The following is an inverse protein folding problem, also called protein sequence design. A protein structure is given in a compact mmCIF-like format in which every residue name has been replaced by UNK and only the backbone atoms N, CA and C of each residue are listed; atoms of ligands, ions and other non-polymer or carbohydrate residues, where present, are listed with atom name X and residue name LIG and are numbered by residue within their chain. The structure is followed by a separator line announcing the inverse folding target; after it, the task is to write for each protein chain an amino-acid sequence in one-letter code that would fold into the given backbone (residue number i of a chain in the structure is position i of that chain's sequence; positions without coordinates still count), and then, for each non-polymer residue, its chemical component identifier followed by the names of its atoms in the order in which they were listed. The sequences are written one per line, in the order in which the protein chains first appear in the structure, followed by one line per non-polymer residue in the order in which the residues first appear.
data_IF_367548664155
#
_entry.id   IF_367548664155
#
_cell.length_a   1.000
_cell.length_b   1.000
_cell.length_c   1.000
_cell.angle_alpha   90.00
_cell.angle_beta   90.00
_cell.angle_gamma   90.00
#
_symmetry.space_group_name_H-M   'P 1'
#
loop_
_entity.id
_entity.type
_entity.pdbx_description
1 polymer ?
#
# COMPACT_ATOMS: atom_id res chain seq x y z
N UNK A 1 -6.31 -14.05 -5.86
CA UNK A 1 -7.78 -13.07 -6.28
C UNK A 1 -7.92 -13.66 -7.47
N UNK A 2 -9.57 -13.69 -7.12
CA UNK A 2 -10.66 -14.58 -8.69
C UNK A 2 -10.47 -13.53 -9.91
N UNK A 3 -9.89 -13.42 -11.21
CA UNK A 3 -10.30 -12.66 -11.68
C UNK A 3 -11.66 -12.40 -12.74
N UNK A 4 -12.38 -11.57 -11.91
CA UNK A 4 -13.90 -11.32 -12.20
C UNK A 4 -13.90 -10.87 -13.93
N UNK A 5 -14.67 -11.79 -14.76
CA UNK A 5 -14.91 -11.54 -15.86
C UNK A 5 -16.11 -11.30 -15.58
N UNK A 6 -16.44 -9.95 -16.92
CA UNK A 6 -17.73 -9.55 -17.20
C UNK A 6 -17.86 -10.06 -18.82
N UNK A 7 -19.18 -10.40 -19.16
CA UNK A 7 -20.17 -10.15 -20.32
C UNK A 7 -19.88 -8.93 -20.87
N UNK A 8 -20.34 -8.61 -22.14
CA UNK A 8 -21.03 -7.50 -22.63
C UNK A 8 -22.08 -6.17 -21.86
N UNK A 9 -22.74 -7.25 -21.56
CA UNK A 9 -24.55 -7.17 -20.98
C UNK A 9 -23.59 -6.58 -19.44
N UNK A 10 -23.28 -7.12 -18.52
CA UNK A 10 -22.68 -7.20 -17.58
C UNK A 10 -22.01 -5.65 -17.30
N UNK A 11 -20.59 -4.90 -18.16
CA UNK A 11 -19.98 -4.01 -18.55
C UNK A 11 -20.77 -3.17 -19.23
N UNK A 12 -21.65 -3.16 -19.60
CA UNK A 12 -22.69 -1.94 -20.39
C UNK A 12 -23.64 -1.64 -18.57
N UNK A 13 -24.50 -2.41 -18.47
CA UNK A 13 -24.84 -2.38 -17.17
C UNK A 13 -23.62 -1.26 -16.02
N UNK A 14 -22.59 -1.86 -15.91
CA UNK A 14 -21.85 -1.14 -15.00
C UNK A 14 -21.55 0.29 -15.05
N UNK A 15 -21.04 0.66 -16.66
CA UNK A 15 -20.57 1.78 -17.28
C UNK A 15 -21.83 2.69 -17.82
N UNK A 16 -22.80 2.12 -17.08
CA UNK A 16 -24.44 2.70 -17.31
C UNK A 16 -24.42 3.08 -19.09
N UNK A 17 -23.60 2.27 -20.30
CA UNK A 17 -23.15 2.35 -21.36
C UNK A 17 -24.61 1.35 -21.94
N UNK A 18 -24.75 1.40 -23.28
CA UNK A 18 -25.57 0.52 -23.84
C UNK A 18 -24.06 -0.62 -25.01
N UNK A 19 -24.76 -2.12 -24.54
CA UNK A 19 -24.08 -3.12 -25.13
C UNK A 19 -23.79 -2.70 -26.64
N UNK A 20 -24.14 -2.20 -27.37
CA UNK A 20 -23.56 -1.73 -28.60
C UNK A 20 -22.23 -0.35 -28.44
N UNK A 21 -22.12 -0.07 -27.83
CA UNK A 21 -21.28 1.03 -27.58
C UNK A 21 -19.74 0.00 -26.83
N UNK A 22 -20.46 -0.83 -25.87
CA UNK A 22 -19.25 -1.72 -25.56
C UNK A 22 -18.65 -2.47 -26.70
N UNK A 23 -19.37 -3.16 -27.53
CA UNK A 23 -19.10 -3.62 -28.63
C UNK A 23 -18.25 -3.10 -29.66
N UNK A 24 -18.65 -1.56 -29.69
CA UNK A 24 -17.98 -0.75 -30.35
C UNK A 24 -16.36 -0.56 -30.27
N UNK A 25 -16.47 0.41 -28.66
CA UNK A 25 -14.86 -0.04 -28.32
C UNK A 25 -14.46 -1.06 -28.23
N UNK A 26 -14.47 -2.58 -28.13
CA UNK A 26 -14.01 -3.99 -28.69
C UNK A 26 -13.43 -3.71 -30.27
N UNK A 27 -14.53 -3.18 -31.08
CA UNK A 27 -13.93 -3.32 -32.14
C UNK A 27 -13.15 -2.23 -32.72
N UNK A 28 -12.99 -0.97 -31.71
CA UNK A 28 -12.09 -0.27 -32.08
C UNK A 28 -11.01 0.17 -31.14
N UNK A 29 -10.52 -1.19 -30.50
CA UNK A 29 -9.33 -1.00 -29.65
C UNK A 29 -9.56 -0.47 -28.35
N UNK A 30 -10.51 0.34 -27.88
CA UNK A 30 -10.35 1.08 -27.05
C UNK A 30 -10.92 0.43 -25.97
N UNK A 31 -10.89 -0.82 -25.68
CA UNK A 31 -11.45 -2.14 -24.38
C UNK A 31 -10.87 -3.44 -24.97
N UNK A 32 -9.97 -3.61 -23.90
CA UNK A 32 -9.35 -5.05 -24.29
C UNK A 32 -10.93 -6.16 -24.43
N UNK A 33 -10.79 -7.27 -24.75
CA UNK A 33 -11.57 -8.28 -24.58
C UNK A 33 -11.01 -9.22 -25.39
N UNK A 34 -11.42 -10.78 -24.50
CA UNK A 34 -10.95 -12.01 -25.12
C UNK A 34 -12.26 -12.39 -25.50
N UNK A 35 -12.09 -13.36 -26.94
CA UNK A 35 -13.22 -13.89 -27.30
C UNK A 35 -13.63 -15.41 -26.72
N UNK A 36 -14.55 -15.78 -26.12
CA UNK A 36 -14.30 -17.06 -24.85
C UNK A 36 -15.82 -17.70 -25.95
N UNK A 37 -15.40 -18.81 -27.20
CA UNK A 37 -16.29 -19.48 -27.91
C UNK A 37 -17.43 -18.00 -28.31
N UNK A 38 -18.81 -18.08 -28.34
CA UNK A 38 -19.64 -16.85 -29.06
C UNK A 38 -19.89 -15.79 -28.75
N UNK A 39 -19.26 -15.47 -26.93
CA UNK A 39 -19.12 -14.47 -26.21
C UNK A 39 -17.94 -13.61 -26.04
N UNK A 40 -17.59 -12.77 -25.87
CA UNK A 40 -16.90 -11.53 -25.49
C UNK A 40 -16.24 -11.66 -24.24
N UNK A 41 -15.67 -11.64 -23.38
CA UNK A 41 -15.20 -11.85 -21.88
C UNK A 41 -14.08 -10.73 -21.39
N UNK A 42 -14.37 -9.86 -20.73
CA UNK A 42 -14.14 -8.21 -20.77
C UNK A 42 -12.99 -8.81 -18.98
N UNK A 43 -11.96 -8.53 -18.84
CA UNK A 43 -11.22 -8.50 -17.46
C UNK A 43 -11.96 -7.36 -16.75
N UNK A 44 -12.02 -7.82 -15.26
CA UNK A 44 -12.17 -6.05 -14.44
C UNK A 44 -11.67 -4.58 -14.41
N UNK A 45 -10.42 -5.35 -14.45
CA UNK A 45 -8.87 -3.95 -14.74
C UNK A 45 -9.04 -3.67 -16.31
N UNK A 46 -9.17 -4.41 -17.17
CA UNK A 46 -9.83 -3.78 -18.65
C UNK A 46 -10.74 -2.48 -18.81
N UNK A 47 -11.94 -3.08 -18.01
CA UNK A 47 -13.08 -2.00 -17.61
C UNK A 47 -12.91 -1.26 -17.25
N UNK A 48 -11.62 -1.43 -16.06
CA UNK A 48 -11.64 0.12 -15.33
C UNK A 48 -11.02 0.74 -15.63
N UNK A 49 -9.97 0.56 -17.11
CA UNK A 49 -9.56 1.43 -17.91
C UNK A 49 -10.01 2.65 -18.57
N UNK A 50 -11.39 1.96 -18.60
CA UNK A 50 -12.26 2.42 -19.66
C UNK A 50 -12.99 3.62 -18.89
N UNK A 51 -13.27 3.66 -18.01
CA UNK A 51 -13.46 4.69 -16.69
C UNK A 51 -12.42 5.79 -16.75
N UNK A 52 -10.98 5.92 -16.61
CA UNK A 52 -10.23 6.77 -16.53
C UNK A 52 -9.20 6.04 -14.73
N UNK A 53 -10.45 4.93 -14.40
CA UNK A 53 -10.40 4.59 -13.07
C UNK A 53 -8.82 3.39 -13.44
N UNK A 54 -7.85 3.57 -13.97
CA UNK A 54 -6.42 2.56 -14.25
C UNK A 54 -6.36 2.67 -12.73
N UNK A 55 -6.41 0.83 -12.51
CA UNK A 55 -6.24 0.95 -11.19
C UNK A 55 -4.45 1.00 -11.13
N UNK A 56 -4.03 1.98 -10.57
CA UNK A 56 -3.08 2.45 -9.98
C UNK A 56 -2.36 1.00 -9.40
N UNK A 57 -1.38 0.55 -9.73
CA UNK A 57 -0.23 -0.99 -9.12
C UNK A 57 -0.95 -0.53 -7.42
N UNK A 58 -1.25 -0.88 -6.78
CA UNK A 58 -1.12 -0.86 -5.34
C UNK A 58 0.47 -0.67 -4.88
N UNK A 59 0.21 0.30 -4.06
CA UNK A 59 2.07 0.66 -4.52
C UNK A 59 2.31 -0.46 -2.61
N UNK A 60 4.17 -0.94 -3.27
CA UNK A 60 4.65 -1.98 -2.23
C UNK A 60 4.86 -1.50 -1.23
N UNK A 61 3.98 -2.01 -0.07
CA UNK A 61 3.76 -1.65 1.29
C UNK A 61 4.93 -2.94 2.27
N UNK A 62 5.55 -2.62 3.17
CA UNK A 62 6.79 -3.46 4.20
C UNK A 62 5.89 -3.46 5.07
N UNK A 63 5.62 -4.21 6.23
CA UNK A 63 6.04 -4.42 7.35
C UNK A 63 7.19 -4.84 8.03
N UNK A 64 7.31 -3.93 9.25
CA UNK A 64 8.97 -4.23 10.11
C UNK A 64 8.54 -4.39 11.13
N UNK A 65 8.80 -5.43 11.86
CA UNK A 65 8.87 -5.28 13.45
C UNK A 65 10.34 -5.00 13.72
N UNK A 66 10.54 -4.17 15.11
CA UNK A 66 11.64 -4.39 15.51
C UNK A 66 12.04 -4.65 17.02
N UNK A 67 12.19 -5.28 17.55
CA UNK A 67 12.63 -5.62 18.79
C UNK A 67 14.17 -5.39 19.86
N UNK A 68 13.64 -5.00 20.50
CA UNK A 68 15.05 -3.87 21.36
C UNK A 68 14.44 -4.16 22.28
N UNK A 69 16.03 -5.34 22.67
CA UNK A 69 15.99 -5.97 24.41
C UNK A 69 17.17 -4.57 25.08
N UNK A 70 17.14 -4.78 26.27
CA UNK A 70 17.71 -4.03 27.16
C UNK A 70 17.31 -2.61 27.75
N UNK A 71 15.95 -2.44 27.25
CA UNK A 71 15.26 -1.62 26.96
C UNK A 71 14.63 0.01 28.59
N UNK A 72 14.60 0.34 28.80
CA UNK A 72 14.54 1.44 29.74
C UNK A 72 13.60 2.27 29.33
N UNK A 73 12.28 2.88 29.96
CA UNK A 73 11.87 4.10 29.78
C UNK A 73 12.24 4.92 29.37
N UNK A 74 13.00 5.86 29.52
CA UNK A 74 13.85 6.93 29.36
C UNK A 74 13.88 6.34 27.15
N UNK A 75 14.67 5.36 27.37
CA UNK A 75 14.67 5.14 25.58
C UNK A 75 13.59 4.79 24.95
N UNK A 76 12.67 4.49 25.42
CA UNK A 76 11.06 4.47 24.81
C UNK A 76 10.67 6.07 24.59
N UNK A 77 10.73 6.50 25.71
CA UNK A 77 10.37 8.38 25.49
C UNK A 77 11.20 8.72 24.17
N UNK A 78 12.22 8.60 24.24
CA UNK A 78 13.65 8.76 23.36
C UNK A 78 12.83 8.13 21.69
N UNK A 79 12.61 7.04 21.78
CA UNK A 79 12.65 6.30 20.38
C UNK A 79 11.45 7.20 19.95
N UNK A 80 10.13 7.20 20.69
CA UNK A 80 9.06 7.17 20.29
C UNK A 80 9.08 8.69 19.75
N UNK A 81 9.50 9.62 20.24
CA UNK A 81 9.44 11.40 19.95
C UNK A 81 10.40 11.09 18.56
N UNK A 82 10.99 10.86 18.46
CA UNK A 82 12.26 11.19 17.76
C UNK A 82 11.70 10.62 16.30
N UNK A 83 11.22 9.09 16.29
CA UNK A 83 10.93 8.54 15.23
C UNK A 83 9.14 9.35 14.66
N UNK A 84 8.47 9.56 15.66
CA UNK A 84 7.20 10.90 15.36
C UNK A 84 8.16 11.44 14.92
N UNK A 85 8.76 12.83 14.80
CA UNK A 85 9.43 14.01 14.20
C UNK A 85 10.02 13.53 13.16
N UNK A 86 10.47 12.57 12.82
CA UNK A 86 10.62 11.87 11.59
C UNK A 86 9.00 12.23 10.38
N UNK A 87 8.64 11.33 10.90
CA UNK A 87 7.14 11.39 10.44
C UNK A 87 6.58 13.10 9.94
N UNK A 88 6.78 13.76 11.41
CA UNK A 88 6.38 15.34 11.02
C UNK A 88 7.14 16.29 10.09
N UNK A 89 7.79 15.61 9.85
CA UNK A 89 9.03 16.40 8.67
C UNK A 89 8.10 16.55 7.33
N UNK A 90 8.37 17.27 6.76
CA UNK A 90 7.64 17.89 5.24
C UNK A 90 8.02 17.01 3.97
N UNK A 91 7.58 15.57 3.98
CA UNK A 91 8.22 14.59 2.88
C UNK A 91 7.35 14.65 1.75
N UNK A 92 7.09 14.38 0.36
CA UNK A 92 6.52 13.91 -0.75
C UNK A 92 6.14 12.59 -0.17
N UNK A 93 5.34 12.00 0.95
CA UNK A 93 5.40 10.97 1.02
C UNK A 93 3.70 10.29 0.34
N UNK A 94 3.91 9.53 -0.93
CA UNK A 94 3.08 8.54 -1.95
C UNK A 94 2.30 8.17 -0.66
N UNK A 95 2.34 7.40 0.39
CA UNK A 95 1.60 6.76 1.11
C UNK A 95 2.18 7.15 2.71
N UNK A 96 0.32 6.74 3.44
CA UNK A 96 0.61 7.05 4.72
C UNK A 96 1.48 5.95 5.43
N UNK A 97 2.22 6.49 6.80
CA UNK A 97 3.18 5.60 7.40
C UNK A 97 2.23 5.34 8.49
N UNK A 98 2.41 4.14 8.86
CA UNK A 98 1.45 3.57 10.43
C UNK A 98 2.77 3.26 11.36
N UNK A 99 3.17 3.66 12.79
CA UNK A 99 4.50 3.36 13.53
C UNK A 99 3.84 3.67 14.80
N UNK A 100 3.81 2.25 15.47
CA UNK A 100 3.90 2.05 17.25
C UNK A 100 5.14 1.57 17.62
N UNK A 101 5.14 2.21 18.73
CA UNK A 101 5.98 2.40 19.63
C UNK A 101 5.62 1.57 21.01
N UNK A 102 6.07 0.25 21.08
CA UNK A 102 5.67 -0.78 22.44
C UNK A 102 6.05 -0.79 23.48
N UNK A 103 6.15 -0.88 24.64
CA UNK A 103 7.26 -0.70 25.71
C UNK A 103 6.59 -1.98 27.02
N UNK A 104 7.63 -2.60 26.89
CA UNK A 104 7.53 -3.64 27.86
C UNK A 104 8.33 -3.84 29.41
N UNK A 105 7.63 -3.65 30.25
CA UNK A 105 8.68 -2.80 31.29
C UNK A 105 8.68 -4.32 32.20
N UNK A 106 8.16 -5.30 31.85
CA UNK A 106 8.34 -6.67 32.57
C UNK A 106 9.92 -7.29 31.59
N UNK A 107 10.00 -6.82 30.39
CA UNK A 107 10.90 -7.83 29.65
C UNK A 107 12.03 -6.88 29.21
N UNK A 108 11.97 -5.59 30.06
CA UNK A 108 12.94 -4.30 29.23
C UNK A 108 12.59 -4.06 27.92
N UNK A 109 11.70 -4.35 27.29
CA UNK A 109 12.24 -4.26 25.50
C UNK A 109 10.97 -3.46 24.99
N UNK A 110 11.59 -2.75 24.11
CA UNK A 110 10.80 -2.05 23.04
C UNK A 110 10.59 -2.66 21.93
N UNK A 111 9.05 -2.65 21.72
CA UNK A 111 8.70 -3.40 20.12
C UNK A 111 8.16 -1.76 19.45
N UNK A 112 9.29 -1.79 17.93
CA UNK A 112 8.95 -0.97 16.88
C UNK A 112 8.02 -2.13 15.48
N UNK A 113 6.70 -1.11 15.84
CA UNK A 113 5.94 -1.84 14.08
C UNK A 113 6.04 -1.07 13.12
N UNK A 114 6.56 -0.91 12.09
CA UNK A 114 6.29 0.25 11.18
C UNK A 114 5.40 -0.35 10.01
N UNK A 115 4.76 0.19 9.45
CA UNK A 115 4.32 -0.01 8.00
C UNK A 115 3.71 1.11 7.54
N UNK A 116 5.07 0.83 6.20
CA UNK A 116 5.13 2.32 5.37
C UNK A 116 5.82 1.65 3.97
N UNK A 117 6.03 2.25 2.71
CA UNK A 117 6.65 2.28 1.74
C UNK A 117 8.15 2.13 2.13
N UNK A 118 9.12 1.46 1.21
CA UNK A 118 9.97 0.74 1.02
C UNK A 118 11.13 1.91 1.64
N UNK A 119 11.00 2.97 0.73
CA UNK A 119 11.53 4.28 0.97
C UNK A 119 11.63 4.57 2.73
N UNK A 120 10.25 4.85 3.45
CA UNK A 120 9.89 5.78 4.28
C UNK A 120 10.58 4.32 5.30
N UNK A 121 10.13 3.32 5.18
CA UNK A 121 10.40 2.24 6.56
C UNK A 121 11.88 2.43 6.44
N UNK A 122 13.19 2.29 5.41
CA UNK A 122 14.55 2.48 5.27
C UNK A 122 14.68 3.43 6.11
N UNK A 123 14.15 4.65 5.80
CA UNK A 123 14.42 6.15 6.37
C UNK A 123 14.53 6.10 8.05
N UNK A 124 13.83 5.06 8.28
CA UNK A 124 12.94 5.01 9.81
C UNK A 124 13.97 4.28 10.58
N UNK A 125 14.18 2.98 9.53
CA UNK A 125 15.41 1.77 10.49
C UNK A 125 16.61 2.52 10.57
N UNK A 126 17.17 3.63 9.91
CA UNK A 126 18.46 4.14 9.36
C UNK A 126 18.00 5.18 10.71
N UNK A 127 17.61 5.75 11.04
CA UNK A 127 17.43 6.83 12.64
C UNK A 127 17.39 6.21 13.41
N UNK A 128 16.36 5.10 13.47
CA UNK A 128 16.27 3.97 14.88
C UNK A 128 17.97 3.16 15.23
N UNK A 129 18.63 2.72 14.00
CA UNK A 129 19.88 2.70 14.06
C UNK A 129 20.89 3.43 14.92
N UNK A 130 20.79 4.89 14.73
CA UNK A 130 21.34 5.71 14.92
C UNK A 130 21.46 6.32 16.25
N UNK A 131 19.71 6.59 16.87
CA UNK A 131 19.23 6.46 18.06
C UNK A 131 19.83 5.30 19.13
N UNK A 132 19.86 4.26 18.59
CA UNK A 132 20.22 3.09 19.19
C UNK A 132 22.00 3.39 20.02
N UNK A 133 22.75 3.71 18.72
CA UNK A 133 24.17 3.85 18.90
C UNK A 133 24.72 4.69 19.68
N UNK A 134 23.35 5.65 19.62
CA UNK A 134 23.83 7.43 20.44
C UNK A 134 23.32 7.31 21.77
N UNK A 135 22.53 6.51 21.89
CA UNK A 135 21.93 5.89 23.91
C UNK A 135 22.86 5.19 24.59
N UNK A 136 23.87 4.30 23.38
CA UNK A 136 24.79 3.39 24.31
C UNK A 136 25.72 3.88 24.48
N UNK A 137 26.52 4.94 23.59
CA UNK A 137 27.74 5.92 24.20
C UNK A 137 27.87 6.62 25.62
#
# INVERSE_FOLDING_TARGET
MQDLFYTVDEAAQKLRLHPKTILRFIRDGKLNASRVGKAYRIRHADLAAVTGDAVEPEPVRVTTVVDVPDARSELHQYVARSLQAVLNTPTARDSAVHLETIFDPERSRIRVVVIASLGDTAALLQTLDTLLQSFRG
#
